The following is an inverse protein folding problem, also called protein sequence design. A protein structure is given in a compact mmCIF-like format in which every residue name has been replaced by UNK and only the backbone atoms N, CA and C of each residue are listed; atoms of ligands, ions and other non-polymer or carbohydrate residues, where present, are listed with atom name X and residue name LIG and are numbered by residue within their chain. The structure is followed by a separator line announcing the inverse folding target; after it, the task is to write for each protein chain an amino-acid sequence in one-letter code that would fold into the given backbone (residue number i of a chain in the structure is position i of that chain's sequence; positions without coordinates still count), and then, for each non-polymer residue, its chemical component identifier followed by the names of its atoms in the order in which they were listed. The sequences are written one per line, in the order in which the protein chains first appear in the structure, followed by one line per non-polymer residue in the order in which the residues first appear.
data_IF_545568709004
#
_entry.id   IF_545568709004
#
_cell.length_a   1.000
_cell.length_b   1.000
_cell.length_c   1.000
_cell.angle_alpha   90.00
_cell.angle_beta   90.00
_cell.angle_gamma   90.00
#
_symmetry.space_group_name_H-M   'P 1'
#
loop_
_entity.id
_entity.type
_entity.pdbx_description
1 polymer ?
#
# COMPACT_ATOMS: atom_id res chain seq x y z
N UNK A 1 -13.39 10.73 -12.18
CA UNK A 1 -12.99 10.85 -10.64
C UNK A 1 -12.35 9.39 -10.18
N UNK A 2 -11.80 9.17 -9.76
CA UNK A 2 -10.94 7.86 -9.20
C UNK A 2 -12.30 7.32 -7.95
N UNK A 3 -12.30 6.23 -8.17
CA UNK A 3 -12.65 5.07 -7.21
C UNK A 3 -12.25 4.17 -6.17
N UNK A 4 -11.07 4.29 -6.62
CA UNK A 4 -10.36 2.85 -6.30
C UNK A 4 -9.27 2.87 -5.24
N UNK A 5 -9.37 1.93 -4.45
CA UNK A 5 -8.16 2.21 -3.58
C UNK A 5 -7.02 1.62 -4.62
N UNK A 6 -5.66 1.99 -3.84
CA UNK A 6 -4.81 1.52 -4.49
C UNK A 6 -3.86 1.33 -3.19
N UNK A 7 -3.05 -0.52 -3.69
CA UNK A 7 -2.29 -0.89 -2.42
C UNK A 7 -0.91 -1.07 -3.23
N UNK A 8 0.16 -0.75 -2.53
CA UNK A 8 1.52 -0.95 -3.56
C UNK A 8 2.44 -1.51 -2.22
N UNK A 9 3.14 -2.64 -2.93
CA UNK A 9 4.02 -3.18 -2.19
C UNK A 9 5.01 -2.97 -2.34
N UNK A 10 6.01 -3.03 -1.66
CA UNK A 10 7.51 -2.45 -1.42
C UNK A 10 8.74 -3.56 -0.88
N UNK A 11 9.87 -3.66 -1.66
CA UNK A 11 11.16 -4.34 -0.68
C UNK A 11 11.45 -3.07 -0.01
N UNK A 12 12.86 -4.50 0.73
CA UNK A 12 13.78 -3.25 1.97
C UNK A 12 14.19 -2.20 1.19
N UNK A 13 14.28 -2.02 0.11
CA UNK A 13 15.04 -0.76 -0.86
C UNK A 13 13.93 0.16 -1.06
N UNK A 14 12.55 -0.02 -1.11
CA UNK A 14 11.64 1.03 -1.51
C UNK A 14 11.65 1.09 -2.41
N UNK A 15 11.75 0.32 -3.40
CA UNK A 15 11.39 -0.42 -4.59
C UNK A 15 9.73 -1.10 -5.07
N UNK A 16 9.12 -0.68 -5.64
CA UNK A 16 7.72 -1.26 -5.80
C UNK A 16 7.49 -2.34 -6.41
N UNK A 17 6.98 -3.63 -5.44
CA UNK A 17 7.39 -4.72 -6.34
C UNK A 17 5.90 -5.21 -7.02
N UNK A 18 4.84 -4.51 -6.47
CA UNK A 18 3.22 -4.58 -6.47
C UNK A 18 2.38 -3.57 -6.71
N UNK A 19 1.14 -3.80 -7.23
CA UNK A 19 0.42 -2.78 -7.19
C UNK A 19 -1.28 -3.60 -7.48
N UNK A 20 -1.83 -3.39 -6.53
CA UNK A 20 -3.45 -4.18 -6.76
C UNK A 20 -4.31 -2.65 -6.28
N UNK A 21 -5.53 -2.55 -7.48
CA UNK A 21 -6.70 -1.47 -7.08
C UNK A 21 -7.73 -2.37 -6.57
N UNK A 22 -8.36 -1.57 -6.04
CA UNK A 22 -9.95 -2.36 -6.15
C UNK A 22 -10.82 -1.27 -5.33
N UNK A 23 -12.05 -1.56 -5.54
CA UNK A 23 -13.48 -0.94 -5.35
C UNK A 23 -13.80 -0.68 -3.83
N UNK A 24 -13.15 -1.95 -3.56
CA UNK A 24 -13.95 -2.56 -2.00
C UNK A 24 -12.58 -2.10 -0.93
N UNK A 25 -12.91 -1.31 0.11
CA UNK A 25 -11.98 -1.01 1.52
C UNK A 25 -11.53 -2.25 2.04
N UNK A 26 -12.52 -3.32 2.28
CA UNK A 26 -12.21 -4.84 2.68
C UNK A 26 -11.09 -5.68 2.17
N UNK A 27 -11.36 -5.61 0.61
CA UNK A 27 -9.96 -6.33 0.06
C UNK A 27 -9.30 -5.20 -0.28
N UNK A 28 -8.75 -3.82 -0.01
CA UNK A 28 -7.54 -3.09 0.11
C UNK A 28 -7.14 -3.37 1.16
N UNK A 29 -8.15 -3.78 2.01
CA UNK A 29 -7.27 -3.87 3.53
C UNK A 29 -6.12 -5.58 3.45
N UNK A 30 -6.95 -6.31 2.88
CA UNK A 30 -6.76 -7.65 2.59
C UNK A 30 -5.59 -7.54 1.66
N UNK A 31 -5.30 -7.12 0.30
CA UNK A 31 -4.51 -7.01 -0.33
C UNK A 31 -2.71 -6.49 0.52
N UNK A 32 -3.29 -5.17 1.15
CA UNK A 32 -2.65 -4.66 2.03
C UNK A 32 -1.34 -5.46 3.00
N UNK A 33 -2.44 -6.39 3.59
CA UNK A 33 -2.03 -7.41 4.61
C UNK A 33 -0.98 -8.74 4.21
N UNK A 34 -1.69 -8.94 2.74
CA UNK A 34 -1.15 -10.38 1.87
C UNK A 34 0.16 -9.84 1.60
N UNK A 35 0.04 -8.80 0.70
CA UNK A 35 1.09 -8.65 0.27
C UNK A 35 2.36 -7.54 0.94
N UNK A 36 2.16 -7.26 2.33
CA UNK A 36 2.88 -7.35 3.22
C UNK A 36 3.61 -8.05 3.71
N UNK A 37 3.01 -9.32 3.69
CA UNK A 37 3.48 -10.54 4.29
C UNK A 37 4.42 -11.34 3.52
N UNK A 38 3.95 -10.58 1.99
CA UNK A 38 4.85 -11.14 0.65
C UNK A 38 6.41 -10.59 0.81
N UNK A 39 6.51 -9.23 0.81
CA UNK A 39 7.06 -8.62 0.15
C UNK A 39 8.08 -7.70 1.46
N UNK A 40 7.57 -7.66 2.80
CA UNK A 40 8.00 -6.64 3.94
C UNK A 40 7.06 -5.85 4.11
N UNK A 41 6.86 -4.79 3.20
CA UNK A 41 5.63 -3.35 3.26
C UNK A 41 4.64 -3.26 2.04
N UNK A 42 3.56 -2.85 2.26
CA UNK A 42 2.56 -2.42 1.78
C UNK A 42 1.84 -1.45 2.45
N UNK A 43 1.02 -0.51 1.31
CA UNK A 43 0.35 0.91 2.28
C UNK A 43 -0.65 0.87 1.06
N UNK A 44 -1.75 1.48 1.85
CA UNK A 44 -3.21 1.83 0.93
C UNK A 44 -3.62 2.72 0.89
N UNK A 45 -3.85 3.18 -0.51
CA UNK A 45 -3.87 4.87 -0.73
C UNK A 45 -5.41 4.76 -1.51
N UNK A 46 -6.23 5.67 -0.30
CA UNK A 46 -7.75 5.99 -0.52
C UNK A 46 -8.29 6.70 -2.24
N UNK A 47 -9.45 6.21 -2.46
CA UNK A 47 -9.59 7.05 -3.73
C UNK A 47 -9.42 8.68 -3.98
N UNK A 48 -8.90 8.86 -2.71
CA UNK A 48 -8.98 10.66 -2.71
C UNK A 48 -7.05 10.99 -2.45
N UNK A 49 -6.73 9.85 -2.73
CA UNK A 49 -4.76 10.14 -3.23
C UNK A 49 -4.36 9.93 -1.67
N UNK A 50 -4.76 9.94 -0.52
CA UNK A 50 -4.10 9.75 0.45
C UNK A 50 -4.20 8.03 1.47
N UNK A 51 -2.95 8.48 1.65
CA UNK A 51 -2.32 7.29 2.88
C UNK A 51 -3.92 6.66 3.83
N UNK A 52 -3.93 5.67 3.56
CA UNK A 52 -5.02 5.28 4.90
C UNK A 52 -4.88 4.49 5.59
N UNK A 53 -3.62 3.67 4.96
CA UNK A 53 -3.45 1.93 6.05
C UNK A 53 -1.88 1.68 5.53
N UNK A 54 -1.39 1.14 6.45
CA UNK A 54 -0.51 -0.09 6.19
C UNK A 54 0.01 -1.40 6.87
N UNK A 55 0.84 -2.22 6.63
CA UNK A 55 1.61 -3.14 7.18
C UNK A 55 2.82 -3.55 6.64
N UNK A 56 3.37 -3.91 7.82
CA UNK A 56 4.85 -4.13 8.03
C UNK A 56 5.74 -2.98 7.90
N UNK A 57 6.93 -3.36 7.73
CA UNK A 57 7.97 -2.39 8.29
C UNK A 57 8.30 -1.69 6.79
N UNK A 58 8.21 -0.08 7.21
CA UNK A 58 8.21 1.40 6.26
C UNK A 58 9.57 1.35 5.69
N UNK A 59 10.04 0.88 4.44
CA UNK A 59 11.78 1.11 4.07
C UNK A 59 11.62 2.85 4.53
N UNK A 60 13.06 2.58 4.89
CA UNK A 60 13.64 4.29 4.77
C UNK A 60 14.10 4.84 4.20
N UNK A 61 14.22 4.25 2.61
CA UNK A 61 13.97 4.94 1.38
C UNK A 61 12.83 5.69 0.87
N UNK A 62 11.66 5.15 1.37
CA UNK A 62 10.53 6.35 1.05
C UNK A 62 10.20 7.43 1.98
N UNK A 63 11.12 7.28 3.16
CA UNK A 63 10.77 8.89 3.85
C UNK A 63 9.51 8.89 4.84
N UNK A 64 9.14 9.56 4.89
CA UNK A 64 8.26 9.75 5.60
C UNK A 64 6.79 9.64 4.84
N UNK A 65 5.29 9.81 5.07
CA UNK A 65 3.89 9.75 4.69
C UNK A 65 3.81 10.95 4.28
N UNK A 66 3.92 11.35 2.76
CA UNK A 66 3.75 12.63 2.59
C UNK A 66 1.72 13.12 2.51
N UNK A 67 1.03 12.20 2.85
CA UNK A 67 -0.27 12.12 2.54
C UNK A 67 -0.89 11.39 3.50
#
# INVERSE_FOLDING_TARGET
MNNFYNVIAYNTLGEVQEVETTDDSWKATEFCLDLSMLYGYAEQINPGGKHCGEYGDRPAALGQRAY
#
